data_IF_184135606627
#
_entry.id   IF_184135606627
#
_cell.length_a   1.000
_cell.length_b   1.000
_cell.length_c   1.000
_cell.angle_alpha   90.00
_cell.angle_beta   90.00
_cell.angle_gamma   90.00
#
_symmetry.space_group_name_H-M   'P 1'
#
loop_
_entity.id
_entity.type
_entity.pdbx_description
1 polymer ?
#
# COMPACT_ATOMS: atom_id res chain seq x y z
N UNK A 1 -35.33 19.07 -1.41
CA UNK A 1 -34.33 20.08 -1.30
C UNK A 1 -34.09 20.50 -0.15
N UNK A 2 -32.23 20.26 0.43
CA UNK A 2 -32.23 20.48 2.45
C UNK A 2 -32.04 22.06 2.16
N UNK A 3 -32.88 22.73 3.11
CA UNK A 3 -32.25 24.48 3.95
C UNK A 3 -31.36 24.54 4.30
N UNK A 4 -30.55 23.72 4.99
CA UNK A 4 -29.48 23.50 5.68
C UNK A 4 -28.75 22.42 5.74
N UNK A 5 -27.78 22.41 5.59
CA UNK A 5 -26.25 21.24 6.03
C UNK A 5 -25.58 22.01 7.13
N UNK A 6 -25.31 21.42 7.80
CA UNK A 6 -23.89 21.30 9.02
C UNK A 6 -23.25 20.88 8.82
N UNK A 7 -21.72 21.02 8.83
CA UNK A 7 -20.26 20.39 8.63
C UNK A 7 -20.26 20.13 10.41
N UNK A 8 -19.72 18.81 10.81
CA UNK A 8 -19.13 18.79 11.93
C UNK A 8 -17.98 18.50 11.29
N UNK A 9 -16.33 18.82 12.00
CA UNK A 9 -14.99 18.17 12.20
C UNK A 9 -14.95 17.70 13.37
N UNK A 10 -14.87 15.85 12.93
CA UNK A 10 -15.01 14.90 14.30
C UNK A 10 -13.42 13.96 13.57
N UNK A 11 -12.32 14.08 13.78
CA UNK A 11 -11.47 13.55 13.54
C UNK A 11 -11.28 11.80 13.94
N UNK A 12 -11.57 11.45 15.26
CA UNK A 12 -11.69 10.12 15.33
C UNK A 12 -12.91 9.34 14.32
N UNK A 13 -12.85 8.17 14.11
CA UNK A 13 -13.80 7.64 13.48
C UNK A 13 -14.67 7.11 14.13
N UNK A 14 -14.76 6.18 15.23
CA UNK A 14 -15.27 5.87 16.59
C UNK A 14 -16.05 6.79 16.71
N UNK A 15 -15.60 7.93 17.39
CA UNK A 15 -16.60 9.38 17.85
C UNK A 15 -17.65 9.52 16.50
N UNK A 16 -17.43 9.44 15.15
CA UNK A 16 -18.36 9.64 14.22
C UNK A 16 -19.12 8.71 14.01
N UNK A 17 -18.47 7.38 13.95
CA UNK A 17 -19.27 6.29 13.91
C UNK A 17 -20.95 6.15 15.26
N UNK A 18 -20.36 6.42 16.36
CA UNK A 18 -20.74 6.41 17.53
C UNK A 18 -21.76 8.07 17.51
N UNK A 19 -21.50 8.99 17.33
CA UNK A 19 -22.62 10.08 16.63
C UNK A 19 -23.63 9.79 15.44
N UNK A 20 -23.34 9.10 14.83
CA UNK A 20 -24.40 8.61 13.87
C UNK A 20 -25.34 7.63 14.47
N UNK A 21 -24.67 6.69 14.78
CA UNK A 21 -25.57 5.35 15.87
C UNK A 21 -26.45 6.47 16.91
N UNK A 22 -25.76 7.37 17.04
CA UNK A 22 -26.64 8.02 18.44
C UNK A 22 -27.65 9.01 17.76
N UNK A 23 -28.00 9.36 16.78
CA UNK A 23 -28.27 10.47 15.65
C UNK A 23 -27.95 11.74 16.09
N UNK A 24 -26.90 11.75 16.28
CA UNK A 24 -26.26 13.68 16.84
C UNK A 24 -25.92 13.73 15.22
N UNK A 25 -25.82 13.19 14.23
CA UNK A 25 -25.90 13.04 13.00
C UNK A 25 -26.30 12.22 12.12
N UNK A 26 -26.50 12.82 10.89
CA UNK A 26 -27.00 12.35 9.56
C UNK A 26 -26.42 11.63 8.48
N UNK A 27 -24.86 11.60 8.63
CA UNK A 27 -23.95 11.48 7.57
C UNK A 27 -22.51 11.79 8.29
N UNK A 28 -22.21 10.02 8.10
CA UNK A 28 -20.57 9.81 8.53
C UNK A 28 -19.91 9.93 6.98
N UNK A 29 -19.00 10.55 7.12
CA UNK A 29 -17.65 10.32 5.83
C UNK A 29 -16.77 9.89 6.49
N UNK A 30 -15.66 8.70 5.79
CA UNK A 30 -14.95 8.29 5.46
C UNK A 30 -15.04 7.82 6.61
N UNK A 31 -15.76 6.81 6.84
CA UNK A 31 -15.27 5.73 8.25
C UNK A 31 -14.72 4.13 7.33
N UNK A 32 -13.92 4.19 8.55
CA UNK A 32 -13.01 2.74 8.04
C UNK A 32 -14.02 1.51 7.47
N UNK A 33 -13.57 0.00 7.28
CA UNK A 33 -14.46 -1.38 6.50
C UNK A 33 -15.12 -1.59 8.34
N UNK A 34 -13.73 -1.43 9.27
CA UNK A 34 -14.19 -2.24 10.36
C UNK A 34 -15.41 -1.22 11.59
N UNK A 35 -15.65 -0.17 11.35
CA UNK A 35 -16.60 0.33 11.62
C UNK A 35 -18.49 0.45 10.31
N UNK A 36 -18.16 -0.33 9.88
CA UNK A 36 -19.43 -0.26 8.69
C UNK A 36 -19.85 -1.45 9.33
N UNK A 37 -19.14 -2.43 10.02
CA UNK A 37 -19.55 -3.74 10.60
C UNK A 37 -21.29 -3.22 11.31
N UNK A 38 -20.94 -2.58 12.33
CA UNK A 38 -22.38 -2.09 13.06
C UNK A 38 -23.44 -1.04 11.93
N UNK A 39 -23.17 -1.79 10.97
CA UNK A 39 -23.95 -0.68 10.01
C UNK A 39 -25.05 -1.65 8.85
N UNK A 40 -23.77 -2.63 9.17
CA UNK A 40 -24.53 -3.65 7.95
C UNK A 40 -25.72 -4.17 8.21
N UNK A 41 -26.82 -4.51 7.75
CA UNK A 41 -27.85 -5.49 7.62
C UNK A 41 -28.68 -4.60 8.28
N UNK A 42 -28.45 -3.28 8.75
CA UNK A 42 -29.72 -2.65 9.44
C UNK A 42 -30.73 -1.79 8.59
N UNK A 43 -31.66 -1.52 7.90
CA UNK A 43 -32.09 -1.20 7.33
C UNK A 43 -32.71 0.64 7.58
N UNK A 44 -32.09 1.01 8.44
CA UNK A 44 -31.71 2.37 9.18
C UNK A 44 -30.84 2.86 8.46
N UNK A 45 -29.88 2.57 8.08
CA UNK A 45 -28.71 2.98 7.48
C UNK A 45 -28.30 2.33 6.06
N UNK A 46 -27.77 3.59 5.31
CA UNK A 46 -27.34 2.90 3.56
C UNK A 46 -25.75 3.23 3.78
N UNK A 47 -25.46 2.52 3.40
CA UNK A 47 -23.58 2.47 3.04
C UNK A 47 -23.20 2.95 2.05
N UNK A 48 -22.46 3.46 1.70
CA UNK A 48 -22.05 3.93 0.24
C UNK A 48 -20.74 4.02 0.27
N UNK A 49 -19.98 3.04 -0.92
CA UNK A 49 -18.81 2.70 -0.81
C UNK A 49 -18.37 3.17 -1.96
N UNK A 50 -17.68 4.31 -2.41
CA UNK A 50 -17.40 4.99 -3.64
C UNK A 50 -15.36 4.72 -4.06
N UNK A 51 -15.43 4.20 -5.00
CA UNK A 51 -13.92 4.01 -5.72
C UNK A 51 -13.47 5.48 -5.99
N UNK A 52 -12.79 6.04 -4.88
CA UNK A 52 -11.58 7.21 -4.94
C UNK A 52 -10.68 7.54 -5.95
N UNK A 53 -10.18 8.59 -6.60
CA UNK A 53 -9.19 9.11 -7.78
C UNK A 53 -8.19 8.73 -6.55
N UNK A 54 -7.78 8.16 -5.71
CA UNK A 54 -6.46 7.85 -4.34
C UNK A 54 -5.60 7.03 -5.36
N UNK A 55 -4.75 6.80 -5.39
CA UNK A 55 -3.50 5.95 -5.37
C UNK A 55 -2.44 5.76 -4.07
N UNK A 56 -2.03 4.60 -4.00
CA UNK A 56 -1.03 4.46 -2.53
C UNK A 56 0.05 4.52 -3.86
N UNK A 57 1.55 4.71 -3.62
CA UNK A 57 2.46 3.83 -4.38
C UNK A 57 4.02 3.91 -3.57
N UNK A 58 5.06 3.92 -3.92
CA UNK A 58 6.15 4.10 -3.59
C UNK A 58 7.14 4.81 -4.86
N UNK A 59 7.94 5.57 -4.89
CA UNK A 59 8.68 5.99 -4.85
C UNK A 59 10.33 5.33 -5.16
N UNK A 60 10.37 4.95 -6.07
CA UNK A 60 11.97 4.74 -6.24
C UNK A 60 13.25 5.61 -6.44
N UNK A 61 13.98 5.78 -6.00
CA UNK A 61 15.04 6.67 -6.16
C UNK A 61 16.46 5.56 -7.42
N UNK A 62 16.02 6.37 -8.51
CA UNK A 62 16.59 5.77 -9.42
C UNK A 62 18.10 6.74 -9.91
N UNK A 63 18.49 7.71 -9.43
CA UNK A 63 19.66 7.84 -9.59
C UNK A 63 20.83 7.34 -9.56
N UNK A 64 22.06 8.17 -10.39
CA UNK A 64 23.30 6.97 -10.94
C UNK A 64 24.01 6.62 -9.27
N UNK A 65 24.62 5.63 -9.03
CA UNK A 65 25.30 5.20 -8.12
C UNK A 65 23.92 4.92 -6.94
N UNK A 66 22.77 4.67 -6.76
CA UNK A 66 21.67 4.23 -6.33
C UNK A 66 21.13 3.09 -6.14
N UNK A 67 21.20 2.17 -5.13
CA UNK A 67 20.69 0.63 -6.01
C UNK A 67 19.81 0.73 -6.71
N UNK A 68 18.56 1.18 -6.75
CA UNK A 68 17.46 1.14 -7.26
C UNK A 68 17.40 1.80 -8.63
N UNK A 69 19.06 2.10 -8.95
CA UNK A 69 19.04 2.30 -10.40
C UNK A 69 19.30 1.01 -11.33
N UNK A 70 19.56 0.11 -10.77
CA UNK A 70 19.21 -1.13 -11.06
C UNK A 70 18.16 -1.71 -11.51
N UNK A 71 17.89 -1.89 -12.71
CA UNK A 71 16.31 -2.19 -13.64
C UNK A 71 16.17 -3.74 -13.01
N UNK A 72 17.03 -4.71 -12.81
CA UNK A 72 16.67 -5.80 -12.58
C UNK A 72 16.10 -5.80 -10.93
N UNK A 73 17.07 -4.88 -10.10
CA UNK A 73 16.45 -4.72 -8.77
C UNK A 73 15.09 -4.27 -8.73
N UNK A 74 14.75 -3.35 -9.53
CA UNK A 74 13.21 -2.62 -9.46
C UNK A 74 12.59 -3.46 -9.87
N UNK A 75 13.07 -4.26 -10.73
CA UNK A 75 11.44 -5.47 -11.03
C UNK A 75 11.17 -6.72 -10.61
N UNK A 76 12.40 -6.98 -9.75
CA UNK A 76 11.86 -8.30 -8.71
C UNK A 76 11.39 -7.53 -7.28
N UNK A 77 11.84 -6.01 -6.69
CA UNK A 77 10.93 -5.65 -5.87
C UNK A 77 9.24 -5.76 -6.61
N UNK A 78 9.08 -5.45 -7.64
CA UNK A 78 7.39 -5.26 -8.09
C UNK A 78 7.18 -6.45 -8.08
N UNK A 79 7.83 -7.31 -8.04
CA UNK A 79 7.28 -8.77 -8.39
C UNK A 79 6.90 -9.49 -6.94
N UNK A 80 7.94 -9.15 -6.45
CA UNK A 80 8.05 -9.96 -4.67
C UNK A 80 6.90 -9.31 -3.56
N UNK A 81 6.14 -7.84 -4.30
CA UNK A 81 4.99 -7.31 -3.46
C UNK A 81 3.87 -7.68 -3.74
N UNK A 82 3.20 -8.11 -2.82
CA UNK A 82 1.51 -9.13 -2.84
C UNK A 82 0.37 -8.14 -2.60
N UNK A 83 0.48 -7.24 -3.49
CA UNK A 83 -0.69 -5.89 -3.94
C UNK A 83 -1.38 -6.61 -3.89
N UNK A 84 -2.26 -7.98 -4.18
CA UNK A 84 -3.63 -8.83 -3.80
C UNK A 84 -4.05 -8.85 -2.30
N UNK A 85 -3.12 -9.19 -1.95
CA UNK A 85 -3.38 -10.08 0.02
C UNK A 85 -3.09 -8.66 0.33
N UNK A 86 -2.26 -7.68 0.12
CA UNK A 86 -2.49 -6.32 0.71
C UNK A 86 -3.87 -5.40 0.94
N UNK A 87 -4.48 -5.36 -0.37
CA UNK A 87 -5.70 -4.96 -0.70
C UNK A 87 -6.91 -5.87 -0.33
N UNK A 88 -6.61 -7.11 -0.34
CA UNK A 88 -7.89 -8.03 0.57
C UNK A 88 -8.32 -8.31 1.91
N UNK A 89 -6.40 -8.08 2.83
CA UNK A 89 -6.66 -8.58 4.30
C UNK A 89 -6.13 -7.52 4.45
N UNK A 90 -5.39 -6.39 4.30
CA UNK A 90 -4.72 -4.98 5.18
C UNK A 90 -5.91 -4.10 5.32
N UNK A 91 -6.89 -3.94 3.93
CA UNK A 91 -7.65 -3.27 3.63
C UNK A 91 -9.42 -3.89 3.46
N UNK A 92 -9.00 -5.23 4.14
CA UNK A 92 -10.40 -5.47 3.72
C UNK A 92 -11.30 -5.95 2.77
N UNK A 93 -10.82 -5.85 1.34
CA UNK A 93 -11.46 -5.42 -0.10
C UNK A 93 -12.02 -4.45 -0.26
N UNK A 94 -11.43 -2.95 0.42
CA UNK A 94 -11.52 -1.49 0.30
C UNK A 94 -10.47 -1.02 -0.74
N UNK A 95 -9.78 -2.02 -1.27
CA UNK A 95 -8.80 -0.98 -2.53
C UNK A 95 -8.80 -2.29 -3.72
N UNK A 96 -8.40 -1.80 -4.81
CA UNK A 96 -7.95 -2.28 -6.02
C UNK A 96 -6.47 -2.34 -6.16
N UNK A 97 -5.68 -3.57 -6.24
CA UNK A 97 -4.25 -4.24 -6.48
C UNK A 97 -4.30 -3.16 -7.92
N UNK A 98 -2.98 -2.10 -7.52
CA UNK A 98 -2.68 -0.86 -8.86
C UNK A 98 -1.38 -2.00 -9.63
N UNK A 99 -2.06 -1.56 -10.88
CA UNK A 99 -1.31 -2.13 -12.32
C UNK A 99 -0.46 -0.85 -12.41
N UNK A 100 -0.85 0.40 -12.31
CA UNK A 100 -0.05 1.63 -12.66
C UNK A 100 -0.45 2.81 -11.57
N UNK A 101 0.23 3.84 -11.50
CA UNK A 101 0.10 4.54 -10.58
C UNK A 101 -1.29 5.67 -10.60
N UNK A 102 -1.74 5.48 -11.51
CA UNK A 102 -3.24 5.97 -12.19
C UNK A 102 -4.79 4.87 -11.71
N UNK A 103 -5.38 5.56 -10.85
CA UNK A 103 -6.88 4.49 -10.32
C UNK A 103 -7.39 3.98 -11.28
N UNK A 104 -8.50 2.65 -11.55
CA UNK A 104 -9.38 2.09 -12.33
C UNK A 104 -10.12 3.26 -12.60
N UNK A 105 -10.62 3.99 -11.71
CA UNK A 105 -11.62 5.02 -12.02
C UNK A 105 -11.66 6.01 -12.69
N UNK A 106 -10.35 6.74 -13.35
CA UNK A 106 -9.92 6.93 -14.61
C UNK A 106 -9.74 6.46 -15.81
N UNK A 107 -10.82 6.95 -16.62
CA UNK A 107 -10.89 5.75 -18.55
C UNK A 107 -9.73 6.67 -18.85
N UNK A 108 -8.29 5.87 -18.56
CA UNK A 108 -6.90 6.14 -19.19
C UNK A 108 -6.36 4.71 -19.58
N UNK A 109 -7.53 3.98 -19.89
CA UNK A 109 -7.07 2.38 -20.27
C UNK A 109 -6.47 1.64 -19.25
N UNK A 110 -6.82 1.31 -18.26
CA UNK A 110 -6.18 1.14 -16.95
C UNK A 110 -6.51 -0.88 -17.11
N UNK A 111 -8.02 -1.11 -17.69
CA UNK A 111 -8.18 -2.36 -17.98
C UNK A 111 -7.29 -2.84 -18.99
N UNK A 112 -6.70 -2.21 -19.95
CA UNK A 112 -5.99 -2.85 -20.68
C UNK A 112 -4.54 -2.92 -20.40
N UNK A 113 -3.94 -2.57 -19.17
CA UNK A 113 -2.86 -2.73 -19.01
C UNK A 113 -2.78 -3.91 -18.31
N UNK A 114 -1.58 -4.71 -19.43
CA UNK A 114 -1.01 -5.97 -18.64
C UNK A 114 -0.68 -6.05 -17.23
N UNK A 115 -0.62 -6.28 -15.95
CA UNK A 115 0.27 -6.24 -15.17
C UNK A 115 1.90 -7.43 -15.06
N UNK A 116 2.72 -6.83 -15.89
CA UNK A 116 3.73 -7.48 -15.82
C UNK A 116 4.49 -7.73 -14.68
N UNK A 117 4.23 -6.99 -13.45
CA UNK A 117 4.59 -6.94 -12.48
C UNK A 117 3.49 -7.82 -11.65
N UNK A 118 2.73 -8.88 -11.95
CA UNK A 118 2.05 -9.66 -10.97
C UNK A 118 2.80 -10.18 -9.94
N UNK A 119 2.49 -10.82 -8.64
CA UNK A 119 3.60 -11.33 -7.89
C UNK A 119 3.30 -12.48 -8.16
N UNK A 120 5.25 -12.68 -7.95
CA UNK A 120 5.96 -13.86 -9.05
C UNK A 120 7.04 -13.96 -7.58
N UNK A 121 6.82 -14.48 -6.57
CA UNK A 121 8.71 -14.10 -5.76
C UNK A 121 9.36 -14.87 -6.09
N UNK A 122 8.99 -16.47 -6.69
CA UNK A 122 10.26 -17.12 -7.08
C UNK A 122 10.79 -16.46 -8.62
N UNK A 123 9.87 -15.81 -9.11
CA UNK A 123 10.53 -15.19 -10.63
C UNK A 123 11.33 -13.61 -10.21
N UNK A 124 11.04 -13.26 -8.95
CA UNK A 124 11.32 -12.09 -8.64
C UNK A 124 12.93 -12.74 -8.27
N UNK A 125 13.15 -14.20 -7.08
CA UNK A 125 14.29 -14.09 -7.17
C UNK A 125 15.15 -14.28 -8.47
N UNK A 126 14.93 -15.34 -9.42
CA UNK A 126 15.33 -15.19 -10.38
C UNK A 126 15.87 -14.51 -11.00
N UNK A 127 15.56 -13.53 -10.94
CA UNK A 127 15.58 -12.30 -11.51
C UNK A 127 16.63 -11.61 -10.82
N UNK A 128 16.78 -11.75 -9.34
CA UNK A 128 18.22 -11.37 -8.72
C UNK A 128 19.15 -11.74 -8.84
N UNK A 129 19.13 -13.47 -9.31
CA UNK A 129 20.27 -13.93 -9.54
C UNK A 129 21.01 -14.25 -10.22
N UNK A 130 19.84 -14.01 -11.33
CA UNK A 130 20.45 -13.71 -13.00
C UNK A 130 21.52 -12.11 -12.72
N UNK A 131 20.56 -10.97 -12.16
CA UNK A 131 21.31 -10.33 -12.19
C UNK A 131 22.60 -10.10 -11.05
N UNK A 132 23.09 -10.93 -10.22
CA UNK A 132 24.03 -11.14 -9.54
C UNK A 132 23.90 -11.34 -8.06
N UNK A 133 23.01 -11.14 -7.75
CA UNK A 133 22.45 -10.16 -6.34
C UNK A 133 22.34 -11.72 -5.72
N UNK A 134 23.14 -12.45 -4.83
CA UNK A 134 23.22 -13.72 -3.62
C UNK A 134 23.43 -13.23 -2.64
N UNK A 135 22.67 -14.40 -1.87
CA UNK A 135 23.09 -14.76 -0.24
C UNK A 135 24.52 -15.55 -0.50
N UNK A 136 25.44 -15.18 0.34
CA UNK A 136 26.57 -15.33 0.18
C UNK A 136 27.17 -15.98 1.59
N UNK A 137 26.79 -15.05 2.37
CA UNK A 137 27.35 -15.43 4.04
C UNK A 137 26.34 -16.30 4.70
N UNK A 138 24.75 -16.35 4.18
CA UNK A 138 24.25 -17.20 4.58
C UNK A 138 23.16 -16.75 5.51
N UNK A 139 22.78 -15.45 5.60
CA UNK A 139 22.03 -14.80 6.94
C UNK A 139 20.72 -14.31 6.23
N UNK A 140 20.11 -14.41 4.74
CA UNK A 140 18.97 -14.65 4.03
C UNK A 140 18.78 -13.59 3.18
N UNK A 141 19.51 -12.82 3.74
CA UNK A 141 19.32 -11.51 2.38
C UNK A 141 20.38 -11.71 1.49
N UNK A 142 20.30 -11.25 0.17
CA UNK A 142 21.30 -10.85 -0.92
C UNK A 142 22.46 -9.56 -0.48
N UNK A 143 23.30 -9.91 -1.18
CA UNK A 143 24.19 -9.18 -1.52
C UNK A 143 24.40 -8.47 -3.05
N UNK A 144 24.87 -7.12 -3.13
CA UNK A 144 24.86 -6.72 -4.58
C UNK A 144 25.77 -7.91 -5.39
N UNK A 145 26.29 -7.32 -6.90
CA UNK A 145 26.54 -8.23 -7.53
C UNK A 145 28.15 -7.59 -7.50
N UNK A 146 28.58 -6.87 -6.52
CA UNK A 146 29.99 -6.36 -6.08
C UNK A 146 30.05 -7.07 -4.54
N UNK A 147 29.14 -7.77 -3.93
CA UNK A 147 29.65 -8.63 -3.09
C UNK A 147 29.16 -7.65 -1.50
N UNK A 148 28.64 -6.11 -1.64
CA UNK A 148 28.28 -5.78 -0.70
C UNK A 148 26.81 -5.61 -0.16
N UNK A 149 26.41 -5.89 1.52
CA UNK A 149 25.47 -6.23 1.89
C UNK A 149 24.22 -4.82 1.06
N UNK A 150 23.08 -5.85 0.94
CA UNK A 150 21.67 -5.20 0.33
C UNK A 150 21.12 -4.59 1.13
N UNK A 151 20.81 -3.55 1.25
CA UNK A 151 19.61 -2.74 2.34
C UNK A 151 19.11 -1.40 2.09
N UNK A 152 18.15 -1.42 1.60
CA UNK A 152 16.97 -0.56 1.45
C UNK A 152 16.46 0.47 2.41
N UNK A 153 16.28 1.29 2.58
CA UNK A 153 16.10 2.59 2.82
C UNK A 153 14.36 2.31 2.70
N UNK A 154 13.45 2.67 3.31
CA UNK A 154 11.91 2.54 2.83
C UNK A 154 11.19 3.82 3.55
N UNK A 155 11.19 5.05 3.12
CA UNK A 155 10.48 6.28 4.38
C UNK A 155 9.25 6.24 4.21
N UNK A 156 8.50 6.04 4.91
CA UNK A 156 7.07 6.56 5.58
C UNK A 156 6.65 7.75 6.25
N UNK A 157 5.62 8.35 6.15
CA UNK A 157 5.69 9.70 6.81
C UNK A 157 4.12 9.63 7.78
N UNK A 158 4.04 9.88 9.20
CA UNK A 158 3.58 9.68 10.12
C UNK A 158 1.98 10.00 9.64
N UNK A 159 1.76 11.01 9.03
CA UNK A 159 0.24 11.50 8.99
C UNK A 159 -0.76 10.83 7.97
N UNK A 160 -0.42 9.38 7.70
CA UNK A 160 -1.16 8.77 7.44
C UNK A 160 -0.91 7.11 7.68
N UNK A 161 -1.85 6.80 9.07
CA UNK A 161 -1.59 5.51 9.58
C UNK A 161 -1.34 4.29 9.07
N UNK A 162 -2.03 4.17 7.62
CA UNK A 162 -2.26 3.09 6.69
C UNK A 162 -0.87 2.92 6.33
N UNK A 163 -0.12 3.69 6.02
CA UNK A 163 1.26 3.68 5.51
C UNK A 163 2.42 2.81 6.47
N UNK A 164 1.90 2.54 7.79
CA UNK A 164 2.89 1.48 8.26
C UNK A 164 2.35 0.45 8.36
N UNK A 165 1.33 0.23 7.80
CA UNK A 165 1.06 -1.19 7.67
C UNK A 165 1.12 -1.78 6.47
N UNK A 166 1.36 -0.79 5.38
CA UNK A 166 1.69 -1.55 4.16
C UNK A 166 3.36 -1.34 4.20
N UNK A 167 3.79 -0.79 4.49
CA UNK A 167 5.06 -0.88 4.95
C UNK A 167 5.77 -2.05 5.42
N UNK A 168 5.45 -2.45 6.47
CA UNK A 168 5.41 -3.71 7.07
C UNK A 168 5.44 -4.86 6.43
N UNK A 169 4.05 -5.02 5.79
CA UNK A 169 3.70 -6.05 4.89
C UNK A 169 4.41 -5.98 3.27
N UNK A 170 4.86 -4.98 3.04
CA UNK A 170 5.84 -4.90 1.94
C UNK A 170 7.01 -5.25 2.16
N UNK A 171 7.74 -5.15 3.78
CA UNK A 171 9.27 -5.51 4.14
C UNK A 171 9.25 -7.15 4.02
N UNK A 172 8.01 -7.67 4.97
CA UNK A 172 7.77 -9.19 5.00
C UNK A 172 7.89 -9.90 3.53
N UNK A 173 6.96 -9.16 3.02
CA UNK A 173 7.00 -9.62 1.24
C UNK A 173 8.59 -9.88 0.58
N UNK A 174 9.13 -8.82 0.50
CA UNK A 174 10.60 -8.86 0.07
C UNK A 174 11.61 -9.35 1.07
N UNK A 175 11.56 -9.74 2.46
CA UNK A 175 12.11 -10.41 2.65
C UNK A 175 12.44 -11.65 2.15
N UNK A 176 11.20 -12.54 2.26
CA UNK A 176 11.07 -13.79 1.23
C UNK A 176 11.34 -14.08 -0.12
N UNK A 177 11.86 -12.77 -0.48
CA UNK A 177 12.96 -12.45 -1.77
C UNK A 177 14.13 -12.47 -1.28
N UNK A 178 14.75 -12.44 -0.34
CA UNK A 178 16.17 -12.01 0.40
C UNK A 178 16.43 -10.14 0.27
N UNK A 179 15.33 -9.23 0.04
CA UNK A 179 15.98 -8.14 0.14
C UNK A 179 15.22 -7.71 1.76
N UNK A 180 16.29 -7.34 2.41
CA UNK A 180 16.30 -6.52 3.39
C UNK A 180 16.28 -5.32 3.06
N UNK A 181 15.13 -4.81 4.21
CA UNK A 181 14.19 -3.08 3.88
C UNK A 181 14.80 -2.97 5.55
N UNK A 182 14.86 -1.40 5.67
CA UNK A 182 14.72 -1.09 6.85
C UNK A 182 13.71 0.56 6.60
N UNK A 183 12.88 0.32 7.68
CA UNK A 183 11.59 1.46 7.61
C UNK A 183 11.98 2.29 8.34
N UNK A 184 11.82 3.45 7.62
CA UNK A 184 12.08 4.69 8.13
C UNK A 184 10.97 5.73 8.70
N UNK A 185 10.62 6.13 9.62
CA UNK A 185 9.09 6.69 9.73
C UNK A 185 9.55 8.38 9.84
N UNK A 186 9.20 9.14 9.12
CA UNK A 186 9.12 10.63 9.12
C UNK A 186 8.18 11.32 9.12
N UNK A 187 8.63 12.95 9.94
CA UNK A 187 7.52 13.67 10.34
C UNK A 187 7.18 14.02 8.47
N UNK A 188 5.57 14.65 8.31
CA UNK A 188 5.71 14.77 6.89
C UNK A 188 6.27 16.54 6.36
N UNK A 189 6.78 17.25 7.51
CA UNK A 189 7.25 18.44 7.77
C UNK A 189 8.75 18.31 7.73
N UNK A 190 9.46 16.81 7.33
CA UNK A 190 10.91 16.41 7.35
C UNK A 190 11.53 16.27 6.11
#
# INVERSE_FOLDING_TARGET
PLDKVTLKCVDDQTTRSMALQTGEIDIAYNLKTENLIEFEGNDNYEIQELQSLRSTYAFMNQSEGRALSDKALRQALLRGLDKQTYCDVLLEGGATAGKAPVPPTLDFGFDDLNDENSYDPEGAKAILEEAGYKDTDGDGFVETPDGDPLTLDFVIYTSRAELGVYAQAAQASLKEIGINVNLNTVSYET
#
